data_IF_304080652819
#
_entry.id   IF_304080652819
#
_cell.length_a   1.000
_cell.length_b   1.000
_cell.length_c   1.000
_cell.angle_alpha   90.00
_cell.angle_beta   90.00
_cell.angle_gamma   90.00
#
_symmetry.space_group_name_H-M   'P 1'
#
loop_
_entity.id
_entity.type
_entity.pdbx_description
1 polymer ?
#
# COMPACT_ATOMS: atom_id res chain seq x y z
N UNK A 1 -29.67 5.47 -6.19
CA UNK A 1 -28.70 4.81 -5.61
C UNK A 1 -26.96 4.83 -6.05
N UNK A 2 -26.26 5.33 -5.56
CA UNK A 2 -24.40 5.13 -5.54
C UNK A 2 -23.83 4.51 -5.30
N UNK A 3 -23.09 4.03 -5.46
CA UNK A 3 -21.37 3.08 -4.85
C UNK A 3 -20.88 4.30 -4.05
N UNK A 4 -20.49 4.02 -2.50
CA UNK A 4 -19.98 4.62 -1.88
C UNK A 4 -18.53 4.17 -1.99
N UNK A 5 -17.31 5.24 -2.01
CA UNK A 5 -16.25 4.82 -1.79
C UNK A 5 -15.67 5.47 -0.43
N UNK A 6 -15.12 4.49 0.53
CA UNK A 6 -14.24 4.87 1.94
C UNK A 6 -13.03 6.27 1.46
N UNK A 7 -13.60 7.49 2.22
CA UNK A 7 -12.48 8.48 2.19
C UNK A 7 -11.29 7.88 2.59
N UNK A 8 -10.81 7.01 3.17
CA UNK A 8 -9.14 6.78 3.33
C UNK A 8 -8.77 6.15 2.23
N UNK A 9 -9.84 5.34 1.86
CA UNK A 9 -9.23 4.70 0.39
C UNK A 9 -8.85 5.33 -0.70
N UNK A 10 -9.84 6.33 -0.82
CA UNK A 10 -9.89 7.19 -2.02
C UNK A 10 -8.37 8.24 -1.97
N UNK A 11 -8.50 8.73 -0.70
CA UNK A 11 -7.10 9.29 -0.49
C UNK A 11 -5.90 8.67 -0.70
N UNK A 12 -5.62 7.26 0.03
CA UNK A 12 -4.60 6.44 -0.32
C UNK A 12 -4.55 6.11 -1.61
N UNK A 13 -5.14 6.18 -2.69
CA UNK A 13 -4.85 5.71 -4.30
C UNK A 13 -5.20 6.78 -5.04
N UNK A 14 -4.93 8.23 -4.37
CA UNK A 14 -5.74 9.40 -5.12
C UNK A 14 -4.87 9.38 -6.54
N UNK A 15 -3.64 8.92 -6.66
CA UNK A 15 -2.81 9.45 -7.64
C UNK A 15 -2.60 8.26 -8.75
N UNK A 16 -3.15 7.10 -8.54
CA UNK A 16 -3.60 5.70 -8.50
C UNK A 16 -4.81 5.26 -9.53
N UNK A 17 -5.81 5.94 -9.16
CA UNK A 17 -7.41 5.74 -9.49
C UNK A 17 -7.71 6.65 -10.29
N UNK A 18 -7.94 5.99 -11.35
CA UNK A 18 -8.40 6.78 -12.55
C UNK A 18 -10.34 7.40 -12.32
N UNK A 19 -10.66 7.33 -13.12
CA UNK A 19 -11.91 7.86 -13.22
C UNK A 19 -12.82 7.05 -13.55
N UNK A 20 -12.20 5.91 -14.56
CA UNK A 20 -13.11 4.54 -15.45
C UNK A 20 -11.87 3.47 -14.72
N UNK A 21 -12.95 2.78 -13.96
CA UNK A 21 -12.89 1.19 -13.08
C UNK A 21 -13.27 0.58 -14.20
N UNK A 22 -12.25 -0.66 -14.34
CA UNK A 22 -12.94 -1.87 -14.97
C UNK A 22 -12.79 -2.89 -13.76
N UNK A 23 -14.30 -3.44 -13.22
CA UNK A 23 -14.31 -4.35 -12.40
C UNK A 23 -14.21 -5.77 -13.06
N UNK A 24 -13.52 -6.84 -12.96
CA UNK A 24 -13.64 -8.73 -13.29
C UNK A 24 -13.86 -8.95 -12.29
N UNK A 25 -15.10 -9.66 -12.57
CA UNK A 25 -15.37 -10.85 -11.18
C UNK A 25 -14.32 -12.43 -11.39
N UNK A 26 -14.73 -13.34 -10.79
CA UNK A 26 -14.37 -14.74 -10.73
C UNK A 26 -14.85 -15.17 -12.39
N UNK A 27 -15.86 -15.06 -12.96
CA UNK A 27 -16.67 -15.43 -13.91
C UNK A 27 -15.92 -15.09 -15.02
N UNK A 28 -15.17 -13.97 -15.06
CA UNK A 28 -14.86 -13.21 -16.30
C UNK A 28 -15.74 -12.21 -16.62
N UNK A 29 -16.42 -11.96 -15.69
CA UNK A 29 -17.29 -11.14 -16.20
C UNK A 29 -16.89 -9.31 -16.19
N UNK A 30 -16.89 -8.58 -17.01
CA UNK A 30 -16.41 -7.45 -17.28
C UNK A 30 -17.33 -6.22 -17.03
N UNK A 31 -17.49 -5.26 -15.80
CA UNK A 31 -18.56 -4.05 -15.50
C UNK A 31 -17.27 -3.02 -15.88
N UNK A 32 -17.71 -1.96 -16.69
CA UNK A 32 -17.34 -0.69 -16.50
C UNK A 32 -18.21 0.18 -15.10
N UNK A 33 -17.16 0.78 -14.68
CA UNK A 33 -18.29 2.12 -14.18
C UNK A 33 -17.29 3.38 -13.49
N UNK A 34 -17.94 4.28 -13.38
CA UNK A 34 -17.34 5.88 -13.60
C UNK A 34 -16.96 6.53 -12.05
N UNK A 35 -16.02 6.43 -11.59
CA UNK A 35 -15.70 6.94 -10.11
C UNK A 35 -15.34 8.31 -10.46
N UNK A 36 -15.93 9.14 -9.33
CA UNK A 36 -16.22 11.02 -8.52
C UNK A 36 -15.06 10.66 -7.89
N UNK A 37 -13.71 11.27 -8.09
CA UNK A 37 -12.40 11.38 -7.38
C UNK A 37 -12.55 12.91 -6.53
N UNK A 38 -13.66 13.59 -6.33
CA UNK A 38 -13.90 14.37 -5.57
C UNK A 38 -14.12 14.27 -4.46
N UNK A 39 -12.87 13.88 -3.48
CA UNK A 39 -12.81 13.85 -2.03
C UNK A 39 -14.26 14.30 -1.00
N UNK A 40 -15.17 15.49 -1.45
CA UNK A 40 -16.42 15.89 -1.07
C UNK A 40 -17.70 14.92 -1.32
N UNK A 41 -17.33 14.66 -2.59
CA UNK A 41 -18.30 13.58 -3.34
C UNK A 41 -17.72 12.23 -3.88
N UNK A 42 -17.40 11.85 -3.60
CA UNK A 42 -16.62 10.29 -3.63
C UNK A 42 -17.79 9.55 -3.71
N UNK A 43 -18.20 8.89 -5.03
CA UNK A 43 -19.17 7.87 -5.70
C UNK A 43 -18.96 7.71 -6.85
N UNK A 44 -19.08 6.09 -7.03
CA UNK A 44 -19.52 5.59 -8.33
C UNK A 44 -20.76 6.43 -8.79
N UNK A 45 -20.91 7.34 -10.25
CA UNK A 45 -21.96 7.98 -10.62
C UNK A 45 -22.25 7.41 -11.39
N UNK A 46 -21.92 6.16 -12.28
CA UNK A 46 -22.37 5.68 -13.20
C UNK A 46 -21.52 3.98 -13.44
N UNK A 47 -22.74 2.82 -14.36
CA UNK A 47 -22.20 1.50 -14.37
C UNK A 47 -22.41 0.99 -13.01
N UNK A 48 -23.03 1.47 -11.98
CA UNK A 48 -23.38 0.97 -10.41
C UNK A 48 -24.58 0.26 -10.78
N UNK A 49 -25.18 0.76 -11.13
CA UNK A 49 -27.31 0.16 -11.46
C UNK A 49 -26.95 -1.04 -12.11
N UNK A 50 -26.33 -0.91 -13.33
CA UNK A 50 -25.89 -2.31 -13.65
C UNK A 50 -25.34 -2.98 -13.33
N UNK A 51 -24.35 -2.72 -12.92
CA UNK A 51 -23.40 -3.72 -11.99
C UNK A 51 -24.48 -4.71 -10.91
N UNK A 52 -25.33 -3.91 -9.97
CA UNK A 52 -26.08 -4.24 -9.02
C UNK A 52 -27.23 -5.31 -10.42
N UNK A 53 -27.82 -4.44 -11.25
CA UNK A 53 -29.38 -5.55 -12.15
C UNK A 53 -28.56 -6.91 -12.47
N UNK A 54 -27.32 -6.97 -12.91
CA UNK A 54 -26.80 -8.18 -13.11
C UNK A 54 -26.66 -8.90 -12.28
N UNK A 55 -25.94 -8.96 -10.99
CA UNK A 55 -25.83 -9.60 -9.62
C UNK A 55 -26.90 -9.36 -8.91
N UNK A 56 -28.37 -9.08 -9.17
CA UNK A 56 -29.64 -9.09 -8.67
C UNK A 56 -29.11 -8.68 -7.06
N UNK A 57 -28.62 -7.36 -7.12
CA UNK A 57 -27.83 -6.80 -5.70
C UNK A 57 -29.28 -5.66 -5.31
N UNK A 58 -30.53 -6.36 -4.76
CA UNK A 58 -31.50 -5.56 -4.55
C UNK A 58 -32.11 -5.08 -3.01
N UNK A 59 -30.91 -5.53 -2.60
CA UNK A 59 -30.72 -4.66 -1.08
C UNK A 59 -29.63 -3.94 -0.82
N UNK A 60 -29.05 -3.58 0.51
CA UNK A 60 -27.61 -2.72 0.53
C UNK A 60 -26.89 -4.47 0.89
N UNK A 61 -25.36 -3.87 -0.06
CA UNK A 61 -24.82 -5.25 0.09
C UNK A 61 -23.45 -4.49 0.26
N UNK A 62 -22.74 -5.53 0.94
CA UNK A 62 -21.07 -4.86 0.87
C UNK A 62 -20.57 -5.38 0.10
N UNK A 63 -20.10 -4.80 -1.49
CA UNK A 63 -19.16 -5.05 -2.35
C UNK A 63 -17.87 -4.89 -2.18
N UNK A 64 -17.23 -6.14 -1.96
CA UNK A 64 -15.18 -5.61 -1.67
C UNK A 64 -14.42 -5.61 -3.28
N UNK A 65 -14.22 -4.60 -3.27
CA UNK A 65 -13.36 -4.45 -4.53
C UNK A 65 -11.70 -4.71 -4.29
N UNK A 66 -11.22 -5.39 -5.03
CA UNK A 66 -10.19 -5.55 -4.85
C UNK A 66 -8.79 -4.89 -6.22
N UNK A 67 -8.25 -4.00 -5.47
CA UNK A 67 -7.74 -3.43 -6.84
C UNK A 67 -6.29 -3.90 -7.41
N UNK A 68 -6.17 -4.77 -8.17
CA UNK A 68 -5.09 -5.11 -8.67
C UNK A 68 -4.44 -4.19 -9.35
N UNK A 69 -2.98 -4.23 -8.88
CA UNK A 69 -1.49 -2.86 -9.30
C UNK A 69 -1.08 -3.97 -9.90
N UNK A 70 -0.24 -4.39 -10.85
CA UNK A 70 0.38 -5.35 -11.76
C UNK A 70 1.97 -4.66 -11.08
N UNK A 71 2.42 -5.87 -10.55
CA UNK A 71 4.20 -5.92 -9.73
C UNK A 71 3.89 -5.00 -8.34
N UNK A 72 2.82 -4.91 -8.24
CA UNK A 72 2.36 -4.70 -6.47
C UNK A 72 3.60 -5.55 -5.38
N UNK A 73 4.69 -5.25 -4.57
CA UNK A 73 5.11 -5.49 -3.45
C UNK A 73 5.02 -5.03 -2.25
N UNK A 74 4.48 -5.88 -1.41
CA UNK A 74 4.43 -5.65 0.13
C UNK A 74 5.57 -6.82 0.44
N UNK A 75 6.32 -5.87 2.15
CA UNK A 75 6.99 -6.79 3.23
C UNK A 75 6.19 -6.66 4.31
N UNK A 76 6.05 -7.00 5.44
CA UNK A 76 5.15 -6.95 6.20
C UNK A 76 6.17 -7.34 7.49
N UNK A 77 6.71 -6.47 8.39
CA UNK A 77 7.66 -6.24 9.68
C UNK A 77 7.10 -5.93 10.82
N UNK A 78 7.26 -6.66 11.95
CA UNK A 78 6.99 -7.21 12.83
C UNK A 78 8.22 -6.12 13.85
N UNK A 79 7.58 -4.99 14.75
CA UNK A 79 8.82 -4.32 15.12
C UNK A 79 8.79 -4.95 17.19
N UNK A 80 9.95 -5.47 17.55
CA UNK A 80 10.15 -5.63 18.36
C UNK A 80 10.31 -4.37 19.47
N UNK A 81 11.10 -3.73 20.66
CA UNK A 81 11.43 -2.98 22.00
C UNK A 81 13.09 -2.87 20.81
N UNK A 82 13.72 -3.88 20.52
CA UNK A 82 14.78 -3.68 20.34
C UNK A 82 15.23 -2.89 18.62
N UNK A 83 13.91 -3.28 17.56
CA UNK A 83 13.89 -3.01 16.63
C UNK A 83 13.33 -1.27 16.20
N UNK A 84 12.79 -0.84 17.60
CA UNK A 84 12.18 0.54 17.47
C UNK A 84 13.66 1.46 18.12
N UNK A 85 14.22 0.97 19.14
CA UNK A 85 15.11 1.75 19.63
C UNK A 85 16.53 1.73 19.08
N UNK A 86 16.74 1.34 18.32
CA UNK A 86 17.78 1.17 17.51
C UNK A 86 17.69 2.28 16.75
N UNK A 87 19.13 2.26 15.97
CA UNK A 87 19.03 3.56 14.59
C UNK A 87 19.11 2.69 13.68
N UNK A 88 18.63 1.63 13.43
CA UNK A 88 18.27 0.33 12.05
C UNK A 88 17.33 -0.25 12.11
N UNK A 89 16.81 -0.88 11.08
CA UNK A 89 15.79 -1.98 11.51
C UNK A 89 16.08 -2.87 10.47
N UNK A 90 16.28 -4.21 10.77
CA UNK A 90 16.58 -5.40 10.20
C UNK A 90 15.56 -5.67 8.73
N UNK A 91 15.14 -5.90 7.93
CA UNK A 91 14.44 -6.09 7.21
C UNK A 91 14.31 -7.83 6.51
N UNK A 92 13.14 -8.23 6.40
CA UNK A 92 13.43 -9.64 5.67
C UNK A 92 13.67 -9.78 4.56
N UNK A 93 14.47 -10.82 4.80
CA UNK A 93 15.50 -11.69 3.30
C UNK A 93 14.66 -11.11 2.09
N UNK A 94 13.33 -11.76 1.71
CA UNK A 94 12.95 -11.18 0.55
C UNK A 94 12.63 -9.55 0.42
N UNK A 95 12.70 -8.82 0.86
CA UNK A 95 12.97 -7.16 0.82
C UNK A 95 14.54 -7.48 0.48
N UNK A 96 15.74 -8.03 1.09
CA UNK A 96 16.59 -7.79 0.93
C UNK A 96 17.04 -8.30 -0.87
N UNK A 97 16.20 -9.65 -1.21
CA UNK A 97 16.29 -9.37 -2.59
C UNK A 97 16.06 -8.92 -3.41
N UNK A 98 14.64 -8.58 -3.29
CA UNK A 98 14.11 -7.50 -4.14
C UNK A 98 14.64 -5.72 -4.07
N UNK A 99 15.53 -5.36 -3.51
CA UNK A 99 15.87 -3.99 -3.24
C UNK A 99 17.54 -4.39 -3.29
N UNK A 100 17.87 -5.75 -3.32
CA UNK A 100 19.32 -6.07 -3.99
C UNK A 100 19.25 -5.59 -5.53
N UNK A 101 18.36 -6.37 -6.39
CA UNK A 101 18.26 -6.14 -7.70
C UNK A 101 17.92 -4.77 -8.15
N UNK A 102 17.07 -4.17 -7.47
CA UNK A 102 17.01 -2.69 -7.89
C UNK A 102 18.52 -1.88 -8.02
N UNK A 103 19.94 -2.26 -6.60
CA UNK A 103 20.43 -1.56 -6.70
C UNK A 103 20.75 0.13 -6.08
N UNK A 104 19.66 -0.12 -5.09
CA UNK A 104 19.04 1.30 -4.67
C UNK A 104 20.45 1.18 -3.18
N UNK A 105 20.28 2.52 -3.06
CA UNK A 105 21.22 2.92 -1.88
C UNK A 105 20.42 3.48 -0.50
N UNK A 106 19.28 3.87 -0.99
CA UNK A 106 18.21 4.74 -0.05
C UNK A 106 17.08 4.54 -0.80
N UNK A 107 16.04 4.86 0.72
CA UNK A 107 14.74 4.66 0.40
C UNK A 107 13.76 5.62 1.28
N UNK A 108 12.69 5.77 0.40
CA UNK A 108 12.25 7.12 0.87
C UNK A 108 10.91 6.59 1.89
N UNK A 109 10.71 6.55 2.51
CA UNK A 109 9.53 6.29 3.74
C UNK A 109 8.57 7.64 3.34
N UNK A 110 7.43 7.67 2.31
CA UNK A 110 6.49 8.58 2.21
C UNK A 110 7.50 10.00 2.00
N UNK A 111 6.85 10.98 2.47
CA UNK A 111 7.73 12.09 2.92
C UNK A 111 8.24 12.37 3.95
N UNK A 112 8.35 11.19 5.01
CA UNK A 112 9.03 11.12 6.45
C UNK A 112 10.12 11.19 6.66
N UNK A 113 10.85 10.48 5.85
CA UNK A 113 12.59 10.16 6.08
C UNK A 113 12.63 9.41 5.09
N UNK A 114 14.47 9.51 4.57
CA UNK A 114 14.65 9.16 3.57
C UNK A 114 15.95 7.70 4.18
N UNK A 115 15.72 6.80 3.95
CA UNK A 115 16.23 5.37 5.02
C UNK A 115 17.59 5.00 4.14
N UNK A 116 19.06 5.09 5.13
CA UNK A 116 20.27 4.38 3.93
C UNK A 116 19.66 2.71 4.07
N UNK A 117 19.96 2.48 2.41
CA UNK A 117 20.04 0.76 2.78
C UNK A 117 21.44 0.12 3.27
N UNK A 118 21.54 -0.43 4.05
CA UNK A 118 22.73 -0.91 4.45
C UNK A 118 22.76 -2.38 4.24
N UNK A 119 23.51 -2.73 3.17
CA UNK A 119 23.49 -4.62 2.87
C UNK A 119 24.92 -4.95 3.66
N UNK A 120 24.12 -6.25 4.11
CA UNK A 120 25.21 -7.28 3.95
C UNK A 120 25.57 -8.57 3.12
N UNK A 121 26.31 -8.72 2.29
CA UNK A 121 26.10 -9.64 1.07
C UNK A 121 26.21 -10.66 1.34
N UNK A 122 27.09 -11.00 2.98
CA UNK A 122 28.11 -12.36 3.12
C UNK A 122 26.82 -13.05 4.12
N UNK A 123 25.60 -12.46 4.98
CA UNK A 123 24.77 -12.79 5.21
C UNK A 123 23.68 -12.66 4.76
N UNK A 124 23.25 -12.57 3.80
CA UNK A 124 22.11 -11.61 2.72
C UNK A 124 21.24 -11.18 3.99
N UNK A 125 21.54 -10.10 4.40
CA UNK A 125 20.90 -8.76 5.22
C UNK A 125 20.70 -7.48 4.98
N UNK A 126 19.79 -7.47 4.56
CA UNK A 126 19.05 -5.68 4.63
C UNK A 126 19.22 -4.96 5.87
N UNK A 127 19.41 -3.71 6.26
CA UNK A 127 19.08 -2.95 6.92
C UNK A 127 18.67 -1.46 6.96
N UNK A 128 17.22 -0.90 7.01
CA UNK A 128 17.15 0.72 7.04
C UNK A 128 17.89 1.39 8.12
N UNK A 129 19.39 1.29 7.77
CA UNK A 129 20.08 2.33 8.53
C UNK A 129 19.54 3.76 8.55
N UNK A 130 20.30 4.93 8.89
CA UNK A 130 20.19 6.23 9.14
C UNK A 130 18.71 6.77 8.10
N UNK A 131 17.81 7.67 9.49
CA UNK A 131 16.52 7.81 8.73
C UNK A 131 15.96 7.26 9.52
N UNK A 132 15.95 5.53 9.91
CA UNK A 132 15.08 4.42 10.58
C UNK A 132 14.16 5.47 11.74
N UNK A 133 15.58 5.65 12.65
CA UNK A 133 14.89 6.13 14.14
C UNK A 133 14.22 7.33 13.90
N UNK A 134 14.25 8.38 13.10
CA UNK A 134 14.10 9.96 13.05
C UNK A 134 12.33 9.16 12.35
N UNK A 135 11.98 8.54 11.61
CA UNK A 135 11.25 7.74 11.16
C UNK A 135 10.00 7.45 12.21
N UNK A 136 10.39 6.29 12.99
CA UNK A 136 9.81 5.89 14.11
C UNK A 136 9.80 6.74 15.05
N UNK A 137 9.74 8.33 15.44
CA UNK A 137 9.87 8.96 16.75
C UNK A 137 9.08 9.67 15.83
N UNK A 138 9.03 10.18 14.69
CA UNK A 138 8.22 10.96 14.01
C UNK A 138 6.83 10.54 13.63
N UNK A 139 6.20 9.07 13.94
CA UNK A 139 5.18 8.52 14.04
C UNK A 139 4.84 8.18 14.97
N UNK A 140 5.33 7.97 16.17
CA UNK A 140 5.16 7.83 17.82
C UNK A 140 4.73 6.07 17.65
N UNK A 141 5.69 5.01 16.55
CA UNK A 141 5.93 4.24 16.85
C UNK A 141 6.16 3.52 18.37
N UNK A 142 5.68 2.23 18.52
CA UNK A 142 5.47 1.40 19.94
C UNK A 142 6.57 -0.03 19.46
N UNK A 143 6.77 -0.16 20.42
CA UNK A 143 7.11 -1.92 20.22
C UNK A 143 5.41 -2.79 20.02
N UNK A 144 5.77 -4.10 19.65
CA UNK A 144 4.47 -4.93 19.45
C UNK A 144 3.66 -4.27 18.32
N UNK A 145 3.97 -3.25 17.39
CA UNK A 145 3.42 -3.21 16.05
C UNK A 145 4.29 -3.76 15.00
N UNK A 146 3.18 -4.35 13.98
CA UNK A 146 3.56 -4.46 12.62
C UNK A 146 3.11 -3.89 11.87
N UNK A 147 4.35 -3.49 10.65
CA UNK A 147 4.24 -2.67 9.69
C UNK A 147 4.63 -3.43 8.39
N UNK A 148 3.48 -2.93 7.54
CA UNK A 148 3.49 -3.05 6.07
C UNK A 148 4.21 -1.94 5.15
N UNK A 149 5.62 -2.67 4.31
CA UNK A 149 5.91 -1.85 3.49
C UNK A 149 5.56 -2.12 2.54
N UNK A 150 4.84 -1.07 1.46
CA UNK A 150 4.39 -1.21 0.42
C UNK A 150 4.63 -0.20 -0.74
N UNK A 151 5.04 -1.26 -2.05
CA UNK A 151 5.91 -0.97 -3.25
C UNK A 151 5.00 -0.73 -4.56
N UNK A 152 4.62 0.31 -4.27
CA UNK A 152 3.03 0.61 -5.58
C UNK A 152 3.71 0.39 -6.64
N UNK A 153 5.00 1.43 -6.75
CA UNK A 153 5.74 1.37 -8.13
C UNK A 153 6.75 0.46 -7.80
N UNK A 154 7.35 -0.85 -8.19
CA UNK A 154 8.64 -1.05 -7.82
C UNK A 154 9.95 -1.25 -8.61
N UNK A 155 9.36 0.64 -9.62
CA UNK A 155 11.08 0.93 -10.05
C UNK A 155 11.01 2.49 -9.44
N UNK A 156 10.41 2.63 -8.51
CA UNK A 156 10.55 4.07 -7.38
C UNK A 156 10.93 3.09 -6.00
N UNK A 157 12.06 4.25 -5.91
CA UNK A 157 12.62 3.95 -4.27
C UNK A 157 11.38 4.37 -3.48
N UNK A 158 10.80 4.90 -3.55
CA UNK A 158 9.28 5.55 -2.20
C UNK A 158 8.59 4.24 -2.36
N UNK A 159 8.46 4.01 -0.53
CA UNK A 159 7.23 3.05 -0.12
C UNK A 159 6.59 3.64 1.16
N UNK A 160 5.57 3.24 0.88
CA UNK A 160 4.54 3.50 1.61
C UNK A 160 5.02 2.33 2.95
N UNK A 161 4.02 3.11 3.98
CA UNK A 161 3.73 2.20 5.02
C UNK A 161 2.77 2.35 6.10
N UNK A 162 2.39 1.37 6.78
CA UNK A 162 1.29 1.83 7.62
C UNK A 162 1.09 0.36 8.56
N UNK A 163 0.84 0.81 9.94
CA UNK A 163 0.83 -0.66 10.75
C UNK A 163 -0.55 -1.04 11.01
N UNK A 164 0.05 -2.53 10.88
CA UNK A 164 -1.17 -3.19 11.26
C UNK A 164 -1.70 -3.22 12.55
N UNK A 165 -2.86 -2.79 12.86
CA UNK A 165 -3.98 -2.92 14.34
C UNK A 165 -3.88 -4.17 14.69
#
# INVERSE_FOLDING_TARGET
IFGEVSKVYAVRWKDVLDDVWNLVDKDKNYHNVVYNKDLDQLAIVAGWIALRDFYQLTEDHLVSLTHYVPNYVTFQVYLTQQKFTCSSLDVPSSMYYFLKDKGWTRLHLEDIAECQLVFNHWRKTLKNGAGWKHFCKTLSMTADMEIVFEFIDPSVNRVLYWPCL
#
